data_IF_511023001295
#
_entry.id   IF_511023001295
#
_cell.length_a   1.000
_cell.length_b   1.000
_cell.length_c   1.000
_cell.angle_alpha   90.00
_cell.angle_beta   90.00
_cell.angle_gamma   90.00
#
_symmetry.space_group_name_H-M   'P 1'
#
loop_
_entity.id
_entity.type
_entity.pdbx_description
1 polymer ?
#
# COMPACT_ATOMS: atom_id res chain seq x y z
N UNK A 1 -10.73 -1.01 -18.58
CA UNK A 1 -9.67 -1.18 -18.14
C UNK A 1 -9.47 -1.43 -16.96
N UNK A 2 -8.42 -1.83 -16.23
CA UNK A 2 -8.18 -2.46 -14.99
C UNK A 2 -7.94 -1.59 -13.85
N UNK A 3 -8.44 -0.86 -13.01
CA UNK A 3 -8.36 0.48 -12.48
C UNK A 3 -6.85 0.50 -11.61
N UNK A 4 -6.57 -0.87 -11.46
CA UNK A 4 -5.84 -1.24 -10.64
C UNK A 4 -4.25 -1.03 -10.75
N UNK A 5 -4.36 -1.11 -12.19
CA UNK A 5 -2.73 -0.98 -13.43
C UNK A 5 -2.61 0.70 -14.02
N UNK A 6 -3.73 1.50 -13.22
CA UNK A 6 -3.39 2.85 -14.15
C UNK A 6 -2.94 3.74 -13.16
N UNK A 7 -2.43 4.83 -13.11
CA UNK A 7 -2.50 6.16 -12.33
C UNK A 7 -3.60 6.84 -13.05
N UNK A 8 -4.10 7.41 -12.03
CA UNK A 8 -5.04 9.15 -11.85
C UNK A 8 -5.38 9.99 -12.94
N UNK A 9 -3.72 10.12 -13.08
CA UNK A 9 -3.50 10.73 -14.48
C UNK A 9 -3.34 10.53 -15.80
N UNK A 10 -3.40 8.95 -15.82
CA UNK A 10 -3.27 8.21 -16.98
C UNK A 10 -5.20 8.23 -17.44
N UNK A 11 -5.27 7.58 -15.90
CA UNK A 11 -6.73 7.66 -16.81
C UNK A 11 -7.78 8.67 -17.01
N UNK A 12 -6.91 10.39 -16.54
CA UNK A 12 -7.75 11.34 -16.97
C UNK A 12 -7.34 11.64 -18.54
N UNK A 13 -6.11 11.54 -18.75
CA UNK A 13 -5.87 11.77 -20.13
C UNK A 13 -6.79 10.75 -21.02
N UNK A 14 -6.24 9.44 -20.96
CA UNK A 14 -7.16 8.58 -21.84
C UNK A 14 -8.69 8.67 -21.74
N UNK A 15 -9.44 9.08 -20.44
CA UNK A 15 -10.86 9.55 -20.78
C UNK A 15 -11.06 10.67 -21.25
N UNK A 16 -10.10 11.60 -21.27
CA UNK A 16 -10.11 13.29 -22.38
C UNK A 16 -10.18 12.48 -23.77
N UNK A 17 -9.47 11.49 -24.03
CA UNK A 17 -8.83 11.20 -25.54
C UNK A 17 -10.36 10.39 -26.17
N UNK A 18 -10.77 9.38 -25.02
CA UNK A 18 -11.89 8.69 -25.96
C UNK A 18 -13.35 9.60 -25.74
N UNK A 19 -13.08 10.85 -25.01
CA UNK A 19 -14.62 11.26 -25.25
C UNK A 19 -14.43 12.07 -26.62
N UNK A 20 -13.72 12.52 -27.32
CA UNK A 20 -13.31 13.28 -28.30
C UNK A 20 -13.81 12.67 -29.07
N UNK A 21 -13.25 11.00 -29.26
CA UNK A 21 -13.57 10.08 -30.48
C UNK A 21 -14.77 9.81 -30.07
N UNK A 22 -15.70 10.23 -29.49
CA UNK A 22 -17.23 9.72 -29.22
C UNK A 22 -16.90 7.95 -28.21
N UNK A 23 -15.83 7.72 -28.11
CA UNK A 23 -15.84 6.56 -27.27
C UNK A 23 -16.14 7.34 -25.91
N UNK A 24 -16.13 5.76 -24.82
CA UNK A 24 -16.25 5.80 -23.12
C UNK A 24 -15.27 4.89 -22.55
N UNK A 25 -14.25 5.32 -21.52
CA UNK A 25 -13.44 4.90 -21.08
C UNK A 25 -14.57 3.59 -19.76
N UNK A 26 -14.22 2.60 -20.12
CA UNK A 26 -14.87 1.69 -18.67
C UNK A 26 -13.97 0.74 -18.03
N UNK A 27 -14.40 1.28 -16.55
CA UNK A 27 -13.00 0.60 -15.79
C UNK A 27 -14.01 -0.91 -15.56
N UNK A 28 -13.12 -1.74 -15.44
CA UNK A 28 -13.51 -2.91 -15.00
C UNK A 28 -13.22 -3.59 -13.90
N UNK A 29 -14.68 -4.49 -13.40
CA UNK A 29 -13.84 -5.00 -11.79
C UNK A 29 -12.87 -5.86 -11.52
N UNK A 30 -12.40 -7.12 -12.86
CA UNK A 30 -11.76 -7.64 -12.87
C UNK A 30 -10.66 -7.59 -14.20
N UNK A 31 -9.41 -8.20 -13.92
CA UNK A 31 -8.74 -7.84 -15.12
C UNK A 31 -9.17 -9.21 -16.08
N UNK A 32 -9.19 -8.52 -17.95
CA UNK A 32 -9.57 -9.60 -18.32
C UNK A 32 -8.40 -10.89 -18.82
N UNK A 33 -7.12 -10.28 -18.56
CA UNK A 33 -6.15 -11.27 -18.60
C UNK A 33 -6.10 -12.39 -17.23
N UNK A 34 -6.71 -12.37 -16.73
CA UNK A 34 -6.39 -13.08 -15.40
C UNK A 34 -7.59 -14.74 -15.54
N UNK A 35 -8.75 -13.87 -16.60
CA UNK A 35 -9.57 -14.69 -16.95
C UNK A 35 -9.17 -15.80 -17.96
N UNK A 36 -8.09 -15.40 -18.37
CA UNK A 36 -7.94 -16.62 -19.61
C UNK A 36 -6.36 -17.15 -19.13
N UNK A 37 -5.95 -16.65 -18.08
CA UNK A 37 -4.34 -16.82 -17.63
C UNK A 37 -4.18 -18.27 -17.12
N UNK A 38 -4.27 -19.29 -17.32
CA UNK A 38 -4.71 -20.74 -16.85
C UNK A 38 -3.32 -21.05 -15.81
N UNK A 39 -2.54 -21.02 -16.28
CA UNK A 39 -1.11 -20.89 -15.13
C UNK A 39 -0.35 -19.84 -14.31
N UNK A 40 -1.50 -18.95 -14.19
CA UNK A 40 -0.91 -17.54 -13.54
C UNK A 40 -0.23 -18.39 -11.90
N UNK A 41 1.15 -17.43 -11.74
CA UNK A 41 1.53 -17.76 -10.07
C UNK A 41 0.77 -17.40 -9.27
N UNK A 42 0.96 -17.79 -8.14
CA UNK A 42 0.43 -17.24 -6.67
C UNK A 42 1.00 -16.20 -6.34
N UNK A 43 0.58 -15.65 -5.84
CA UNK A 43 0.77 -14.23 -5.21
C UNK A 43 2.26 -14.60 -4.04
N UNK A 44 3.28 -13.76 -4.52
CA UNK A 44 4.45 -13.82 -3.43
C UNK A 44 4.58 -14.04 -2.22
N UNK A 45 4.99 -15.00 -1.19
CA UNK A 45 4.84 -14.53 0.43
C UNK A 45 5.86 -15.08 0.78
N UNK A 46 7.01 -13.86 0.26
CA UNK A 46 8.49 -14.09 0.70
C UNK A 46 8.91 -13.39 2.31
N UNK A 47 9.14 -14.12 2.93
CA UNK A 47 9.30 -13.61 4.13
C UNK A 47 9.76 -11.89 4.59
N UNK A 48 8.91 -10.86 5.57
CA UNK A 48 9.55 -9.94 5.80
C UNK A 48 10.88 -10.26 7.03
N UNK A 49 11.63 -9.16 7.03
CA UNK A 49 12.71 -9.32 7.48
C UNK A 49 12.74 -7.81 8.03
N UNK A 50 12.91 -7.63 9.19
CA UNK A 50 13.51 -6.06 10.35
C UNK A 50 15.00 -5.54 9.74
N UNK A 51 14.87 -4.21 8.90
CA UNK A 51 15.69 -3.83 8.94
C UNK A 51 16.16 -3.02 9.76
N UNK A 52 17.72 -3.56 10.63
CA UNK A 52 18.82 -2.99 11.66
C UNK A 52 18.56 -1.45 11.86
N UNK A 53 18.54 -1.02 13.03
CA UNK A 53 18.96 0.73 13.18
C UNK A 53 20.00 1.13 12.69
N UNK A 54 21.36 0.32 12.65
CA UNK A 54 22.60 0.46 12.26
C UNK A 54 22.36 0.37 10.81
N UNK A 55 21.47 0.62 9.69
CA UNK A 55 21.41 0.57 8.61
C UNK A 55 20.25 1.89 8.37
N UNK A 56 18.83 1.62 9.04
CA UNK A 56 18.16 2.31 8.81
C UNK A 56 18.41 4.06 9.25
N UNK A 57 19.26 4.21 10.30
CA UNK A 57 19.59 5.60 10.85
C UNK A 57 18.69 6.15 11.75
N UNK A 58 17.00 5.81 11.43
CA UNK A 58 16.45 6.68 12.29
C UNK A 58 15.26 5.34 12.64
N UNK A 59 14.68 5.17 13.80
CA UNK A 59 13.66 3.98 13.93
C UNK A 59 12.37 4.21 13.27
N UNK A 60 11.59 3.43 12.64
CA UNK A 60 9.95 3.32 12.28
C UNK A 60 9.33 4.24 13.22
N UNK A 61 9.17 4.25 14.35
CA UNK A 61 8.29 4.96 15.17
C UNK A 61 8.25 6.04 14.93
N UNK A 62 9.66 6.97 14.92
CA UNK A 62 10.29 8.43 14.95
C UNK A 62 9.73 8.97 13.16
N UNK A 63 9.96 7.69 12.53
CA UNK A 63 9.16 8.80 11.02
C UNK A 63 7.79 8.50 11.04
N UNK A 64 7.43 7.75 11.65
CA UNK A 64 6.35 7.42 11.75
C UNK A 64 5.17 8.47 12.17
N UNK A 65 5.83 9.23 13.50
CA UNK A 65 5.40 10.47 14.50
C UNK A 65 5.56 11.42 13.45
N UNK A 66 6.85 11.56 12.79
CA UNK A 66 7.03 13.01 12.00
C UNK A 66 6.31 13.11 10.75
N UNK A 67 5.61 11.83 9.87
CA UNK A 67 4.74 12.01 8.60
C UNK A 67 3.84 12.16 9.14
N UNK A 68 3.17 11.59 10.39
CA UNK A 68 1.88 12.38 11.44
C UNK A 68 1.47 13.36 11.43
N UNK A 69 2.65 14.05 12.30
CA UNK A 69 2.38 15.59 11.83
C UNK A 69 2.50 16.70 10.89
N UNK A 70 3.28 16.00 9.71
CA UNK A 70 3.66 16.25 8.24
C UNK A 70 2.16 16.47 7.88
N UNK A 71 1.41 15.39 7.87
CA UNK A 71 0.11 15.30 7.19
C UNK A 71 -1.17 16.27 7.97
N UNK A 72 -1.13 16.34 9.77
CA UNK A 72 -1.58 16.96 10.02
C UNK A 72 -1.81 18.56 9.64
N UNK A 73 -0.12 18.95 9.43
CA UNK A 73 0.38 20.35 8.84
C UNK A 73 -0.65 20.69 7.60
N UNK A 74 -0.38 19.66 6.69
CA UNK A 74 -0.95 20.09 5.12
C UNK A 74 -2.67 19.86 5.20
N UNK A 75 -3.10 19.70 6.23
CA UNK A 75 -4.57 19.83 6.61
C UNK A 75 -5.13 18.40 6.47
N UNK A 76 -4.36 17.15 5.83
CA UNK A 76 -4.75 16.23 5.84
C UNK A 76 -5.50 15.07 6.88
N UNK A 77 -5.82 14.10 7.05
CA UNK A 77 -6.37 13.33 7.80
C UNK A 77 -5.42 12.17 7.89
N UNK A 78 -5.23 11.43 7.10
CA UNK A 78 -4.71 10.68 6.19
C UNK A 78 -3.74 10.61 5.23
N UNK A 79 -2.31 9.67 4.59
CA UNK A 79 -2.39 9.58 3.47
C UNK A 79 -1.71 7.87 3.18
N UNK A 80 -1.83 7.88 2.19
CA UNK A 80 -2.06 6.64 1.22
C UNK A 80 -0.62 6.38 0.99
N UNK A 81 0.15 5.08 1.23
CA UNK A 81 1.41 4.73 0.67
C UNK A 81 0.88 3.15 -0.19
N UNK A 82 1.33 3.17 -1.58
CA UNK A 82 1.11 2.21 -2.75
C UNK A 82 2.78 1.66 -2.72
N UNK A 83 3.59 2.98 -2.94
CA UNK A 83 4.74 1.81 -3.56
C UNK A 83 5.24 1.59 -2.23
N UNK A 84 5.80 0.32 -2.72
CA UNK A 84 6.26 -1.02 -1.74
C UNK A 84 7.92 -0.24 -1.25
N UNK A 85 8.52 0.61 -1.76
CA UNK A 85 9.96 1.53 -0.94
C UNK A 85 9.53 1.82 -0.18
N UNK A 86 8.27 2.98 -0.37
CA UNK A 86 7.62 3.67 0.93
C UNK A 86 7.42 3.00 1.99
N UNK A 87 6.58 2.25 2.28
CA UNK A 87 6.66 1.34 3.03
C UNK A 87 7.73 0.42 3.53
N UNK A 88 8.62 -0.35 2.84
CA UNK A 88 9.71 -0.28 3.50
C UNK A 88 10.63 -0.34 4.97
N UNK A 89 10.75 1.57 3.73
CA UNK A 89 11.72 2.21 4.47
C UNK A 89 10.68 2.87 5.84
N UNK A 90 9.38 3.31 5.86
CA UNK A 90 8.81 3.49 6.77
C UNK A 90 8.59 2.94 8.08
N UNK A 91 8.56 1.41 7.60
CA UNK A 91 8.52 0.53 8.93
C UNK A 91 9.91 -0.31 9.00
N UNK A 92 10.96 0.07 8.54
CA UNK A 92 11.75 -0.75 8.78
C UNK A 92 11.99 -1.69 8.21
N UNK A 93 11.18 -1.93 7.34
CA UNK A 93 11.17 -3.58 7.02
C UNK A 93 12.08 -4.41 5.22
N UNK A 94 12.52 -5.22 5.06
CA UNK A 94 12.54 -5.37 4.16
C UNK A 94 11.85 -6.99 3.42
N UNK A 95 11.66 -7.38 2.10
CA UNK A 95 10.98 -8.41 1.61
C UNK A 95 11.72 -9.00 0.05
N UNK A 96 11.19 -9.97 0.19
CA UNK A 96 11.01 -10.49 -1.72
C UNK A 96 10.35 -10.72 -2.42
N UNK A 97 9.05 -10.06 -2.58
CA UNK A 97 8.71 -10.39 -3.57
C UNK A 97 8.77 -10.29 -4.87
N UNK A 98 9.69 -9.36 -5.30
CA UNK A 98 10.17 -8.52 -6.20
C UNK A 98 11.69 -8.98 -6.32
N UNK A 99 11.63 -9.59 -7.46
CA UNK A 99 13.47 -10.20 -7.81
C UNK A 99 14.13 -8.89 -7.97
N UNK A 100 15.26 -9.20 -7.37
CA UNK A 100 16.40 -8.13 -7.09
C UNK A 100 15.67 -6.94 -6.40
N UNK A 101 14.71 -6.22 -5.80
CA UNK A 101 14.68 -5.54 -4.82
C UNK A 101 14.41 -6.27 -3.27
N UNK A 102 14.72 -5.69 -2.52
CA UNK A 102 14.42 -6.00 -1.10
C UNK A 102 12.59 -5.66 -0.80
N UNK A 103 11.85 -5.69 -1.47
CA UNK A 103 10.67 -5.14 -1.15
C UNK A 103 9.70 -5.98 -0.72
N UNK A 104 8.63 -6.12 0.01
CA UNK A 104 7.35 -6.66 0.63
C UNK A 104 6.43 -5.84 0.01
N UNK A 105 5.50 -6.30 -0.89
CA UNK A 105 3.89 -5.54 -1.30
C UNK A 105 3.20 -5.92 -0.25
N UNK A 106 2.30 -4.80 -0.28
CA UNK A 106 1.57 -4.00 0.67
C UNK A 106 0.51 -2.91 0.21
N UNK A 107 0.25 -2.37 1.43
CA UNK A 107 -0.39 -0.78 1.19
C UNK A 107 -0.23 -0.60 2.64
N UNK A 108 -0.47 1.12 3.12
CA UNK A 108 -0.09 1.01 4.55
C UNK A 108 -1.10 2.54 4.23
N UNK A 109 -1.83 2.89 5.28
CA UNK A 109 -2.41 4.03 5.02
C UNK A 109 -1.63 4.88 6.30
N UNK A 110 -1.02 5.96 6.81
CA UNK A 110 -0.53 6.19 7.62
C UNK A 110 -1.64 7.67 8.25
N UNK A 111 -2.20 8.08 9.12
CA UNK A 111 -3.04 8.80 9.65
C UNK A 111 -2.38 10.10 10.94
N UNK A 112 -3.01 10.86 10.70
CA UNK A 112 -2.19 12.08 11.46
C UNK A 112 -2.17 11.91 12.71
N UNK A 113 -3.10 11.33 13.52
CA UNK A 113 -3.64 10.95 14.40
C UNK A 113 -2.81 10.06 15.06
N UNK A 114 -1.70 9.34 14.34
CA UNK A 114 -0.84 7.72 14.60
C UNK A 114 -1.71 6.65 14.54
N UNK A 115 -2.74 6.40 14.12
CA UNK A 115 -3.56 5.32 13.80
C UNK A 115 -3.14 4.81 12.80
N UNK A 116 -2.18 4.44 12.45
CA UNK A 116 -1.33 3.94 11.04
C UNK A 116 -2.15 2.61 10.77
N UNK A 117 -2.77 1.85 9.93
CA UNK A 117 -3.08 0.47 9.35
C UNK A 117 -1.75 -0.22 8.29
N UNK A 118 -1.55 -1.10 8.07
CA UNK A 118 -0.78 -1.65 7.26
C UNK A 118 -1.26 -3.18 6.92
N UNK A 119 -1.65 -2.77 5.38
CA UNK A 119 -2.15 -3.87 5.05
C UNK A 119 -1.15 -5.24 4.02
N UNK A 120 -1.02 -6.19 4.34
CA UNK A 120 0.29 -7.26 4.22
C UNK A 120 -0.28 -8.54 4.26
N UNK A 121 0.10 -9.56 3.67
CA UNK A 121 -0.53 -10.94 4.03
C UNK A 121 0.44 -11.44 5.17
N UNK A 122 -0.30 -11.71 6.25
CA UNK A 122 0.10 -12.05 7.00
C UNK A 122 0.94 -13.40 7.47
N UNK A 123 1.00 -14.17 6.29
CA UNK A 123 1.98 -15.02 6.04
C UNK A 123 3.27 -15.05 5.90
N UNK A 124 3.62 -13.46 5.40
CA UNK A 124 4.73 -12.99 5.32
C UNK A 124 5.47 -12.96 6.44
N UNK A 125 4.84 -12.88 7.78
CA UNK A 125 5.60 -12.54 9.39
C UNK A 125 6.02 -13.86 10.25
N UNK A 126 7.12 -13.06 10.51
CA UNK A 126 7.77 -14.21 11.66
C UNK A 126 7.28 -13.71 13.11
N UNK A 127 6.97 -14.22 14.08
CA UNK A 127 6.39 -13.55 15.65
C UNK A 127 6.99 -12.54 16.05
N UNK A 128 8.14 -12.12 15.76
CA UNK A 128 9.12 -10.82 15.59
C UNK A 128 8.62 -10.04 15.09
N UNK A 129 8.37 -9.91 13.60
CA UNK A 129 8.16 -9.24 12.51
C UNK A 129 6.88 -8.04 13.23
N UNK A 130 5.64 -9.53 13.09
CA UNK A 130 4.24 -9.09 13.86
C UNK A 130 4.31 -8.51 14.92
N UNK A 131 5.50 -9.41 16.10
CA UNK A 131 5.31 -8.14 17.45
C UNK A 131 5.43 -6.29 17.30
N UNK A 132 6.77 -6.71 16.28
CA UNK A 132 7.29 -5.48 16.32
C UNK A 132 6.34 -4.63 15.09
N UNK A 133 5.60 -4.83 14.11
CA UNK A 133 4.44 -4.02 13.82
C UNK A 133 3.30 -3.91 13.88
N UNK A 134 2.86 -5.15 14.69
CA UNK A 134 2.10 -4.00 15.97
C UNK A 134 1.98 -3.28 17.11
N UNK A 135 3.20 -2.71 17.30
CA UNK A 135 3.75 -1.64 18.05
C UNK A 135 3.48 -0.25 17.02
N UNK A 136 3.62 -0.69 15.82
CA UNK A 136 3.48 0.43 15.13
C UNK A 136 2.22 0.60 13.78
N UNK A 137 1.63 -0.34 14.12
CA UNK A 137 0.38 0.26 13.36
C UNK A 137 -0.72 -1.18 13.03
N UNK A 138 -1.90 -1.02 12.71
CA UNK A 138 -2.65 -2.05 12.74
C UNK A 138 -2.42 -3.11 11.45
N UNK A 139 -2.55 -4.46 11.84
CA UNK A 139 -2.26 -5.03 11.07
C UNK A 139 -3.47 -5.97 9.77
N UNK A 140 -3.94 -5.83 8.46
CA UNK A 140 -4.64 -6.20 7.53
C UNK A 140 -4.30 -7.24 7.21
N UNK A 141 -5.12 -7.75 6.24
CA UNK A 141 -4.90 -8.58 5.13
C UNK A 141 -5.34 -7.32 3.88
N UNK A 142 -4.75 -7.79 2.42
CA UNK A 142 -4.10 -6.92 1.21
C UNK A 142 -5.89 -6.40 0.81
N UNK A 143 -6.85 -7.38 0.64
CA UNK A 143 -7.83 -7.41 0.60
C UNK A 143 -8.75 -6.81 1.26
N UNK A 144 -8.64 -6.66 2.29
CA UNK A 144 -9.46 -5.45 2.94
C UNK A 144 -9.09 -3.88 3.05
N UNK A 145 -8.13 -3.59 1.92
CA UNK A 145 -7.62 -2.35 1.91
C UNK A 145 -8.42 -1.48 1.51
N UNK A 146 -9.89 -1.40 -0.12
CA UNK A 146 -10.49 -0.95 -0.62
C UNK A 146 -11.28 -0.33 0.44
N UNK A 147 -12.21 -1.57 0.86
CA UNK A 147 -12.92 -1.12 2.40
C UNK A 147 -12.64 -0.46 3.39
N UNK A 148 -11.37 -0.36 4.07
CA UNK A 148 -10.59 0.36 4.75
C UNK A 148 -10.79 1.98 4.22
N UNK A 149 -10.67 1.67 2.71
CA UNK A 149 -10.24 3.05 3.10
C UNK A 149 -12.07 4.18 2.47
N UNK A 150 -12.83 2.84 2.11
CA UNK A 150 -14.19 3.62 1.85
C UNK A 150 -14.46 3.82 3.38
N UNK A 151 -13.98 3.16 4.02
CA UNK A 151 -14.38 3.71 6.00
C UNK A 151 -14.32 4.80 6.21
N UNK A 152 -12.78 5.40 6.01
CA UNK A 152 -12.20 6.40 6.61
C UNK A 152 -12.74 8.01 5.40
N UNK A 153 -13.10 7.42 4.72
CA UNK A 153 -13.58 8.62 3.66
C UNK A 153 -14.85 9.35 4.06
N UNK A 154 -15.42 7.75 4.27
CA UNK A 154 -16.80 7.99 5.45
C UNK A 154 -16.91 8.81 6.17
N UNK A 155 -15.94 8.81 7.14
CA UNK A 155 -15.99 9.56 8.80
C UNK A 155 -15.22 10.80 9.03
N UNK A 156 -14.59 10.63 7.90
CA UNK A 156 -14.19 12.54 7.78
C UNK A 156 -15.29 13.55 7.35
N UNK A 157 -16.67 13.58 7.40
CA UNK A 157 -17.30 14.40 7.11
C UNK A 157 -17.87 15.07 8.35
#
# INVERSE_FOLDING_TARGET
>A
FDPWLQTIGDVKALKASAEKSGATLVPLERNPIDAIWKDQPEPPLAPVELHPIAFAGELAKDKLARLAEAIGKDGATHTVLTDPSSIAWVFDIRGGDVPHTPLALGFAVLAADGSHLLFMDQRKFSRTVAAYLTQLAELHEPGEFEAAIAGLAKGSA
#
